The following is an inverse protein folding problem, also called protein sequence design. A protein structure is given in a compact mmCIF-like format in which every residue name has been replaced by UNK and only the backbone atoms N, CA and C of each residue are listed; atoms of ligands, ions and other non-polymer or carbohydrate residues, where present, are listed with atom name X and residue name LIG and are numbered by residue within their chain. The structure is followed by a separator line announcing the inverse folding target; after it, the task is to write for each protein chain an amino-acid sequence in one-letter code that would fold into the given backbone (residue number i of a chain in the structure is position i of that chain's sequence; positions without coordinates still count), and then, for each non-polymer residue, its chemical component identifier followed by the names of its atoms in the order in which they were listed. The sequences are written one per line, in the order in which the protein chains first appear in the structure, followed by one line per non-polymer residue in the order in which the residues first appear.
data_IF_580654964388
#
_entry.id   IF_580654964388
#
_cell.length_a   1.000
_cell.length_b   1.000
_cell.length_c   1.000
_cell.angle_alpha   90.00
_cell.angle_beta   90.00
_cell.angle_gamma   90.00
#
_symmetry.space_group_name_H-M   'P 1'
#
loop_
_entity.id
_entity.type
_entity.pdbx_description
1 polymer ?
#
# COMPACT_ATOMS: atom_id res chain seq x y z
N UNK A 1 13.93 -5.78 6.31
CA UNK A 1 12.52 -5.55 6.75
C UNK A 1 11.99 -6.73 7.70
N UNK A 2 12.46 -8.11 7.47
CA UNK A 2 11.89 -8.92 8.56
C UNK A 2 12.18 -8.68 9.54
N UNK A 3 13.61 -8.12 10.12
CA UNK A 3 14.49 -7.93 11.50
C UNK A 3 13.11 -6.84 12.62
N UNK A 4 13.01 -6.37 11.69
CA UNK A 4 12.22 -5.19 12.33
C UNK A 4 11.03 -4.96 12.09
N UNK A 5 10.38 -6.40 11.01
CA UNK A 5 8.77 -6.90 10.95
C UNK A 5 8.41 -7.45 12.46
N UNK A 6 9.27 -8.35 12.69
CA UNK A 6 9.63 -8.99 13.98
C UNK A 6 9.53 -8.29 15.66
N UNK A 7 10.37 -7.43 15.36
CA UNK A 7 10.84 -6.45 16.80
C UNK A 7 9.95 -5.48 17.07
N UNK A 8 9.08 -4.84 15.53
CA UNK A 8 7.99 -3.79 16.08
C UNK A 8 6.96 -4.13 15.65
N UNK A 9 6.48 -5.08 16.18
CA UNK A 9 5.04 -5.86 15.33
C UNK A 9 4.31 -5.55 16.53
N UNK A 10 3.09 -4.48 16.06
CA UNK A 10 2.44 -4.06 16.92
C UNK A 10 2.49 -2.56 16.85
N UNK A 11 3.48 -2.21 17.10
CA UNK A 11 3.72 -1.06 17.33
C UNK A 11 4.35 0.19 16.03
N UNK A 12 4.91 -0.45 14.86
CA UNK A 12 5.47 -0.16 13.44
C UNK A 12 5.30 -1.15 12.68
N UNK A 13 4.87 -0.45 11.41
CA UNK A 13 4.91 -1.57 10.10
C UNK A 13 6.07 -1.05 9.41
N UNK A 14 7.36 -1.73 9.18
CA UNK A 14 7.99 -1.45 8.61
C UNK A 14 7.71 -2.10 6.68
N UNK A 15 8.23 -0.85 5.88
CA UNK A 15 7.56 -0.41 4.59
C UNK A 15 9.14 -0.54 4.17
N UNK A 16 8.82 -1.02 2.46
CA UNK A 16 10.13 -0.77 1.51
C UNK A 16 9.32 0.27 0.75
N UNK A 17 10.11 1.19 -0.03
CA UNK A 17 9.60 2.18 -0.97
C UNK A 17 10.39 2.09 -2.37
N UNK A 18 11.12 0.14 -2.00
CA UNK A 18 12.17 0.22 -3.22
C UNK A 18 13.95 1.10 -2.94
N UNK A 19 14.85 0.65 -3.81
CA UNK A 19 16.37 1.39 -3.31
C UNK A 19 16.67 0.66 -2.35
N UNK A 20 16.50 0.22 -1.17
CA UNK A 20 17.26 -0.33 0.13
C UNK A 20 16.91 0.48 1.20
N UNK A 21 15.83 1.33 1.05
CA UNK A 21 15.41 2.20 1.75
C UNK A 21 14.50 1.71 2.81
N UNK A 22 14.40 1.57 4.31
CA UNK A 22 13.18 1.32 5.11
C UNK A 22 12.00 2.36 6.02
N UNK A 23 11.33 1.97 5.24
CA UNK A 23 10.20 3.34 6.21
C UNK A 23 9.30 2.59 7.39
N UNK A 24 9.48 3.38 8.47
CA UNK A 24 8.76 3.01 9.69
C UNK A 24 7.45 3.87 9.89
N UNK A 25 6.43 3.23 9.75
CA UNK A 25 5.13 3.84 9.56
C UNK A 25 4.17 3.74 11.20
N UNK A 26 3.74 3.80 11.36
CA UNK A 26 2.18 3.55 12.27
C UNK A 26 1.54 2.08 11.53
N UNK A 27 1.19 1.51 12.53
CA UNK A 27 0.18 0.32 11.72
C UNK A 27 -1.00 0.47 11.39
N UNK A 28 -2.04 1.69 11.65
CA UNK A 28 -2.97 2.25 10.51
C UNK A 28 -3.10 3.36 9.91
N UNK A 29 -1.36 3.31 9.22
CA UNK A 29 -1.25 4.72 8.23
C UNK A 29 -0.54 4.21 6.88
N UNK A 30 -1.63 3.38 6.57
CA UNK A 30 -1.21 2.92 5.31
C UNK A 30 -1.61 3.58 4.08
N UNK A 31 -1.23 3.68 2.59
CA UNK A 31 -1.83 3.98 1.54
C UNK A 31 -3.44 3.93 1.55
N UNK A 32 -3.83 2.69 1.28
CA UNK A 32 -5.20 2.42 1.63
C UNK A 32 -5.86 3.07 3.11
N UNK A 33 -5.06 3.33 3.76
CA UNK A 33 -5.55 4.17 4.67
C UNK A 33 -6.58 5.58 4.48
N UNK A 34 -5.13 6.22 3.91
CA UNK A 34 -5.49 7.71 3.27
C UNK A 34 -6.15 7.61 2.33
N UNK A 35 -6.83 6.64 1.22
CA UNK A 35 -7.48 6.59 0.64
C UNK A 35 -8.90 6.42 0.83
N UNK A 36 -8.96 5.73 1.63
CA UNK A 36 -10.39 5.43 2.33
C UNK A 36 -11.22 6.46 3.05
N UNK A 37 -10.32 7.48 3.13
CA UNK A 37 -10.54 8.37 4.06
C UNK A 37 -10.62 9.70 2.92
N UNK A 38 -9.98 9.91 1.37
CA UNK A 38 -10.57 10.18 0.46
C UNK A 38 -11.36 9.93 0.00
N UNK A 39 -12.06 8.65 -0.57
CA UNK A 39 -13.29 8.01 -0.98
C UNK A 39 -14.43 8.75 -0.28
N UNK A 40 -14.13 8.42 0.80
CA UNK A 40 -15.36 8.86 1.48
C UNK A 40 -15.87 10.26 1.95
N UNK A 41 -14.34 10.88 2.01
CA UNK A 41 -14.70 12.64 2.20
C UNK A 41 -15.78 13.14 0.87
N UNK A 42 -14.57 12.51 -0.55
CA UNK A 42 -14.87 12.54 -1.89
C UNK A 42 -16.60 12.08 -1.71
N UNK A 43 -17.24 11.29 -1.33
CA UNK A 43 -18.79 10.86 -1.13
C UNK A 43 -18.94 10.15 -2.83
N UNK A 44 -17.55 9.04 -2.48
CA UNK A 44 -17.53 8.24 -4.13
C UNK A 44 -17.33 6.90 -3.85
N UNK A 45 -17.58 6.04 -4.30
CA UNK A 45 -17.38 4.41 -4.43
C UNK A 45 -16.02 4.19 -4.53
N UNK A 46 -15.70 2.83 -4.42
CA UNK A 46 -13.88 2.92 -4.79
C UNK A 46 -14.03 2.18 -5.95
N UNK A 47 -14.84 1.57 -6.72
CA UNK A 47 -15.28 1.34 -8.25
C UNK A 47 -14.82 2.95 -8.79
N UNK A 48 -15.18 3.76 -8.49
CA UNK A 48 -14.88 5.10 -8.83
C UNK A 48 -13.36 5.54 -9.43
N UNK A 49 -12.74 4.35 -8.42
CA UNK A 49 -10.79 5.08 -8.24
C UNK A 49 -10.55 4.04 -8.95
N UNK A 50 -8.87 4.89 -9.35
CA UNK A 50 -7.70 4.01 -10.19
C UNK A 50 -6.81 4.01 -9.46
N UNK A 51 -6.35 3.26 -9.19
CA UNK A 51 -4.73 3.09 -8.78
C UNK A 51 -3.83 2.19 -9.23
N UNK A 52 -2.60 3.02 -9.46
CA UNK A 52 -1.43 2.75 -10.05
C UNK A 52 -0.26 2.25 -9.03
N UNK A 53 0.49 1.30 -9.15
CA UNK A 53 1.61 1.01 -8.06
C UNK A 53 2.29 -0.05 -8.42
N UNK A 54 3.62 -0.12 -7.58
CA UNK A 54 4.96 -0.91 -7.96
C UNK A 54 5.68 -1.73 -6.50
N UNK A 55 5.48 -0.83 -5.40
CA UNK A 55 5.46 -1.80 -4.15
C UNK A 55 4.63 -2.81 -3.38
N UNK A 56 5.25 -3.42 -2.61
CA UNK A 56 4.14 -4.01 -1.88
C UNK A 56 3.62 -2.69 -1.01
N UNK A 57 4.09 -2.10 -0.50
CA UNK A 57 3.37 -0.62 -0.08
C UNK A 57 2.03 -0.32 -0.61
N UNK A 58 1.78 -0.58 -1.81
CA UNK A 58 0.58 -0.34 -2.97
C UNK A 58 -0.52 -1.56 -2.88
N UNK A 59 0.06 -2.67 -2.43
CA UNK A 59 -0.69 -3.78 -2.41
C UNK A 59 -2.16 -3.96 -2.30
N UNK A 60 -2.67 -3.22 -1.24
CA UNK A 60 -3.87 -3.15 -0.28
C UNK A 60 -4.48 -1.65 -0.57
N UNK A 61 -3.40 -1.03 -1.28
CA UNK A 61 -4.89 -0.02 -2.47
C UNK A 61 -4.59 -0.32 -3.72
N UNK A 62 -4.17 -1.43 -4.28
CA UNK A 62 -4.52 -1.66 -6.03
C UNK A 62 -5.92 -2.84 -5.48
N UNK A 63 -6.19 -3.70 -4.53
CA UNK A 63 -6.93 -4.42 -3.76
C UNK A 63 -8.17 -3.56 -4.02
N UNK A 64 -8.33 -2.38 -3.13
CA UNK A 64 -9.35 -1.84 -3.15
C UNK A 64 -9.69 -1.06 -3.99
N UNK A 65 -9.03 -0.36 -4.70
CA UNK A 65 -9.66 0.21 -6.07
C UNK A 65 -10.48 -0.17 -6.93
N UNK A 66 -11.80 -0.41 -7.80
CA UNK A 66 -12.04 -0.77 -8.45
C UNK A 66 -11.13 -1.32 -9.62
N UNK A 67 -10.61 0.04 -10.12
CA UNK A 67 -9.58 -0.87 -11.18
C UNK A 67 -8.49 -0.32 -10.72
N UNK A 68 -7.12 -1.08 -11.09
CA UNK A 68 -5.84 -0.84 -10.70
C UNK A 68 -4.78 -1.88 -11.53
N UNK A 69 -3.71 -1.02 -11.75
CA UNK A 69 -2.94 -1.18 -12.47
C UNK A 69 -1.04 -0.96 -11.34
N UNK A 70 -0.86 -2.83 -12.02
CA UNK A 70 0.38 -2.91 -11.73
C UNK A 70 1.73 -1.88 -12.83
N UNK A 71 2.83 -1.55 -12.37
CA UNK A 71 3.79 -0.65 -13.06
C UNK A 71 4.39 -1.81 -13.66
N UNK A 72 5.13 -1.78 -14.84
CA UNK A 72 6.26 -2.87 -15.64
C UNK A 72 7.22 -3.49 -14.45
N UNK A 73 7.74 -2.26 -14.06
CA UNK A 73 8.89 -2.49 -12.76
C UNK A 73 8.49 -3.11 -11.28
N UNK A 74 7.11 -3.32 -11.46
CA UNK A 74 6.29 -4.11 -10.06
C UNK A 74 7.52 -5.27 -9.39
N UNK A 75 7.19 -5.45 -8.39
CA UNK A 75 7.71 -6.77 -7.79
C UNK A 75 6.88 -7.72 -8.17
N UNK A 76 7.29 -8.72 -8.31
CA UNK A 76 6.37 -10.28 -8.29
C UNK A 76 5.26 -10.04 -7.25
N UNK A 77 5.19 -9.90 -6.42
CA UNK A 77 4.27 -9.79 -5.28
C UNK A 77 2.94 -9.21 -5.49
N UNK A 78 3.18 -7.89 -6.37
CA UNK A 78 2.57 -6.59 -6.71
C UNK A 78 1.74 -6.82 -8.36
N UNK A 79 2.91 -8.06 -8.75
CA UNK A 79 1.70 -8.50 -10.34
C UNK A 79 1.09 -9.66 -10.14
N UNK A 80 0.88 -10.05 -9.04
CA UNK A 80 -0.23 -10.87 -8.78
C UNK A 80 -1.24 -10.80 -8.36
N UNK A 81 -1.81 -9.12 -7.93
CA UNK A 81 -3.05 -8.47 -7.34
C UNK A 81 -3.55 -7.95 -8.76
#
# INVERSE_FOLDING_TARGET
VELFREKLAGLLVPTSSGHGSVDLILSECHKTFGLKMLVERLGINPDQCVAFGDGGNDIEMLEYCGLSYEMDNATEAVKQV
#
